data_IF_571943348692
#
_entry.id   IF_571943348692
#
_cell.length_a   1.000
_cell.length_b   1.000
_cell.length_c   1.000
_cell.angle_alpha   90.00
_cell.angle_beta   90.00
_cell.angle_gamma   90.00
#
_symmetry.space_group_name_H-M   'P 1'
#
loop_
_entity.id
_entity.type
_entity.pdbx_description
1 polymer ?
#
# COMPACT_ATOMS: atom_id res chain seq x y z
N UNK A 1 -26.45 -28.12 -4.79
CA UNK A 1 -26.06 -26.87 -6.35
C UNK A 1 -26.35 -25.58 -5.59
N UNK A 2 -27.82 -25.40 -5.19
CA UNK A 2 -28.22 -24.09 -4.99
C UNK A 2 -27.65 -22.94 -3.92
N UNK A 3 -27.39 -23.94 -2.89
CA UNK A 3 -27.32 -23.43 -1.63
C UNK A 3 -25.04 -22.93 -1.71
N UNK A 4 -24.57 -23.69 -2.56
CA UNK A 4 -23.34 -23.52 -2.94
C UNK A 4 -23.30 -21.93 -3.73
N UNK A 5 -24.25 -21.90 -4.85
CA UNK A 5 -24.47 -20.98 -5.52
C UNK A 5 -24.65 -19.81 -4.81
N UNK A 6 -25.45 -19.70 -4.08
CA UNK A 6 -25.97 -18.55 -2.71
C UNK A 6 -24.69 -18.06 -2.29
N UNK A 7 -24.09 -18.93 -2.11
CA UNK A 7 -22.83 -18.99 -0.73
C UNK A 7 -21.04 -17.81 -1.72
N UNK A 8 -21.34 -18.55 -2.88
CA UNK A 8 -20.56 -18.01 -3.80
C UNK A 8 -21.15 -16.17 -3.66
N UNK A 9 -21.83 -16.41 -4.53
CA UNK A 9 -22.87 -14.94 -4.73
C UNK A 9 -22.78 -14.22 -3.91
N UNK A 10 -22.82 -14.01 -2.42
CA UNK A 10 -22.74 -13.61 -1.24
C UNK A 10 -21.21 -12.95 -0.66
N UNK A 11 -20.21 -13.56 -1.47
CA UNK A 11 -19.05 -13.37 -1.52
C UNK A 11 -19.10 -11.70 -2.26
N UNK A 12 -19.61 -11.81 -3.78
CA UNK A 12 -19.40 -10.85 -4.49
C UNK A 12 -19.71 -9.69 -3.92
N UNK A 13 -21.58 -9.94 -3.07
CA UNK A 13 -21.82 -8.47 -2.58
C UNK A 13 -21.61 -8.05 -1.73
N UNK A 14 -21.03 -8.84 -0.69
CA UNK A 14 -20.25 -8.37 0.35
C UNK A 14 -18.74 -7.34 0.15
N UNK A 15 -17.92 -7.72 -1.03
CA UNK A 15 -16.79 -7.34 -1.96
C UNK A 15 -16.96 -5.94 -2.33
N UNK A 16 -18.65 -6.18 -3.38
CA UNK A 16 -19.00 -4.96 -3.76
C UNK A 16 -19.51 -3.77 -2.24
N UNK A 17 -19.90 -4.12 -1.55
CA UNK A 17 -20.64 -3.33 -0.48
C UNK A 17 -19.69 -2.33 0.20
N UNK A 18 -18.20 -3.41 0.57
CA UNK A 18 -17.05 -2.64 0.90
C UNK A 18 -16.35 -1.47 0.11
N UNK A 19 -15.98 -1.96 -1.27
CA UNK A 19 -15.68 -1.64 -1.84
C UNK A 19 -16.31 -0.19 -2.40
N UNK A 20 -17.70 -0.01 -1.99
CA UNK A 20 -18.46 1.78 -2.17
C UNK A 20 -18.28 2.39 -0.75
N UNK A 21 -18.08 1.64 0.53
CA UNK A 21 -17.87 2.24 1.31
C UNK A 21 -16.43 2.82 1.41
N UNK A 22 -15.76 1.79 1.24
CA UNK A 22 -14.69 2.02 1.00
C UNK A 22 -13.84 3.19 -0.08
N UNK A 23 -14.34 3.23 -1.44
CA UNK A 23 -14.80 4.76 -2.47
C UNK A 23 -14.73 6.30 -1.52
N UNK A 24 -15.89 5.81 -0.86
CA UNK A 24 -16.29 7.35 0.09
C UNK A 24 -15.39 7.61 1.19
N UNK A 25 -14.92 6.98 2.48
CA UNK A 25 -14.11 6.78 3.42
C UNK A 25 -12.30 6.78 3.04
N UNK A 26 -12.10 6.06 1.68
CA UNK A 26 -10.47 6.01 1.04
C UNK A 26 -10.04 6.90 0.59
N UNK A 27 -10.93 7.73 -0.08
CA UNK A 27 -10.66 8.19 -1.30
C UNK A 27 -9.44 9.92 -0.70
N UNK A 28 -9.59 10.32 -0.29
CA UNK A 28 -9.00 10.86 0.67
C UNK A 28 -7.51 10.39 1.07
N UNK A 29 -7.47 9.43 2.15
CA UNK A 29 -5.91 9.32 2.92
C UNK A 29 -5.09 8.66 0.84
N UNK A 30 -6.19 8.14 0.32
CA UNK A 30 -5.56 7.57 -0.82
C UNK A 30 -4.62 8.46 -1.77
N UNK A 31 -5.18 9.70 -1.80
CA UNK A 31 -4.77 11.02 -2.61
C UNK A 31 -3.72 11.46 -1.65
N UNK A 32 -3.68 11.47 -0.83
CA UNK A 32 -2.51 12.01 0.04
C UNK A 32 -1.16 10.83 0.06
N UNK A 33 -1.89 9.74 0.32
CA UNK A 33 -0.52 9.12 0.02
C UNK A 33 0.02 9.12 -1.22
N UNK A 34 -0.62 9.02 -2.47
CA UNK A 34 -0.49 9.14 -3.57
C UNK A 34 0.62 10.89 -4.31
N UNK A 35 -0.03 11.89 -3.32
CA UNK A 35 0.77 12.93 -3.43
C UNK A 35 2.16 12.88 -2.91
N UNK A 36 2.05 11.95 -1.44
CA UNK A 36 3.52 11.47 -1.15
C UNK A 36 4.51 10.46 -1.83
N UNK A 37 4.10 9.66 -2.80
CA UNK A 37 4.76 8.78 -3.51
C UNK A 37 5.27 9.60 -5.14
N UNK A 38 4.31 10.26 -5.34
CA UNK A 38 4.91 11.29 -6.62
C UNK A 38 5.96 12.40 -5.44
N UNK A 39 6.21 12.77 -4.58
CA UNK A 39 7.10 13.42 -3.87
C UNK A 39 8.05 12.82 -4.01
N UNK A 40 8.23 11.75 -3.38
CA UNK A 40 9.38 11.20 -3.61
C UNK A 40 9.93 10.32 -4.64
N UNK A 41 9.16 10.02 -5.38
CA UNK A 41 9.95 9.67 -7.23
C UNK A 41 10.39 11.08 -7.82
N UNK A 42 9.39 11.99 -7.94
CA UNK A 42 9.76 13.12 -8.72
C UNK A 42 11.29 13.99 -7.55
N UNK A 43 11.53 13.59 -6.67
CA UNK A 43 12.89 13.59 -5.78
C UNK A 43 13.85 13.34 -5.86
N UNK A 44 13.57 12.07 -6.73
CA UNK A 44 14.81 11.13 -7.05
C UNK A 44 14.90 9.94 -6.25
N UNK A 45 13.61 10.15 -5.21
CA UNK A 45 13.50 8.27 -4.39
C UNK A 45 13.14 7.21 -4.62
N UNK A 46 13.19 6.38 -3.82
CA UNK A 46 12.29 5.00 -4.11
C UNK A 46 11.49 4.70 -3.06
N UNK A 47 10.65 3.85 -3.58
CA UNK A 47 9.34 3.36 -2.43
C UNK A 47 10.05 1.69 -2.37
N UNK A 48 9.87 1.58 -1.04
CA UNK A 48 10.72 0.51 -0.58
C UNK A 48 9.05 0.12 -0.16
N UNK A 49 9.14 -1.09 -0.55
CA UNK A 49 7.48 -2.09 0.18
C UNK A 49 7.78 -3.37 0.95
N UNK A 50 6.92 -3.08 2.07
CA UNK A 50 6.94 -4.66 3.04
C UNK A 50 5.61 -4.90 3.34
N UNK A 51 5.24 -6.18 3.79
CA UNK A 51 4.16 -6.57 4.01
C UNK A 51 4.03 -7.55 4.86
N UNK A 52 2.94 -7.81 5.66
CA UNK A 52 2.78 -9.35 6.64
C UNK A 52 1.87 -9.84 5.70
N UNK A 53 1.61 -11.34 5.83
CA UNK A 53 0.67 -12.19 5.48
C UNK A 53 0.59 -12.27 3.98
N UNK A 54 -0.83 -11.78 3.89
CA UNK A 54 -1.23 -11.67 2.51
C UNK A 54 -0.82 -9.96 1.63
N UNK A 55 -0.42 -9.43 2.73
CA UNK A 55 -0.06 -7.96 2.39
C UNK A 55 1.65 -8.16 2.17
N UNK A 56 2.40 -9.53 2.28
CA UNK A 56 3.63 -9.91 1.86
C UNK A 56 3.50 -10.55 -0.33
N UNK A 57 1.73 -11.05 -0.34
CA UNK A 57 1.78 -11.19 -1.77
C UNK A 57 1.78 -10.23 -2.42
N UNK A 58 1.18 -9.03 -1.85
CA UNK A 58 0.77 -7.91 -2.69
C UNK A 58 1.84 -6.67 -3.11
N UNK A 59 2.86 -7.22 -2.08
CA UNK A 59 4.42 -6.01 -2.24
C UNK A 59 4.93 -6.36 -3.36
N UNK A 60 5.20 -7.49 -3.66
CA UNK A 60 5.37 -7.67 -5.25
C UNK A 60 4.40 -7.14 -6.46
N UNK A 61 3.42 -7.11 -6.43
CA UNK A 61 2.25 -6.54 -7.26
C UNK A 61 2.75 -5.16 -7.85
N UNK A 62 2.87 -4.12 -6.75
CA UNK A 62 2.50 -2.46 -7.00
C UNK A 62 4.04 -2.60 -7.29
N UNK A 63 5.06 -3.24 -6.74
CA UNK A 63 6.47 -2.90 -7.29
C UNK A 63 6.85 -3.91 -8.55
N UNK A 64 5.99 -4.51 -8.96
CA UNK A 64 6.25 -4.54 -10.89
C UNK A 64 5.40 -3.49 -10.89
N UNK A 65 4.17 -3.01 -10.98
CA UNK A 65 3.51 -1.96 -11.72
C UNK A 65 4.62 -0.63 -11.59
N UNK A 66 5.46 -0.20 -10.55
CA UNK A 66 6.33 0.27 -10.64
C UNK A 66 7.18 0.35 -11.54
N UNK A 67 8.30 -0.66 -11.23
CA UNK A 67 9.29 -1.04 -11.90
C UNK A 67 9.13 -0.78 -13.06
N UNK A 68 7.93 -1.43 -14.07
CA UNK A 68 7.44 -1.99 -15.19
C UNK A 68 6.39 -1.11 -15.76
N UNK A 69 5.13 -1.12 -16.09
CA UNK A 69 4.27 -0.18 -16.02
C UNK A 69 2.90 -0.81 -15.61
N UNK A 70 1.97 0.08 -15.41
CA UNK A 70 0.92 -0.17 -14.89
C UNK A 70 -0.46 -0.60 -15.93
N UNK A 71 -0.98 0.64 -16.51
CA UNK A 71 -2.18 0.58 -17.69
C UNK A 71 -1.31 1.32 -18.68
N UNK A 72 -0.52 2.01 -18.52
CA UNK A 72 0.11 3.04 -19.49
C UNK A 72 1.51 3.21 -19.86
N UNK A 73 2.41 3.21 -21.28
CA UNK A 73 3.67 2.80 -20.81
C UNK A 73 4.15 4.51 -20.40
N UNK A 74 5.19 4.04 -19.57
CA UNK A 74 5.78 5.37 -19.17
C UNK A 74 6.92 4.72 -18.38
N UNK A 75 8.62 5.49 -18.08
CA UNK A 75 9.87 5.15 -17.62
C UNK A 75 9.37 4.28 -16.42
N UNK A 76 10.71 3.32 -15.88
CA UNK A 76 10.45 2.61 -14.69
C UNK A 76 10.21 3.48 -13.50
N UNK A 77 9.83 3.47 -12.74
CA UNK A 77 9.91 4.19 -11.29
C UNK A 77 10.66 3.37 -10.75
N UNK A 78 11.07 3.86 -9.23
CA UNK A 78 12.10 3.29 -8.57
C UNK A 78 11.98 3.10 -7.62
N UNK A 79 11.55 1.17 -7.57
CA UNK A 79 10.83 0.51 -6.47
C UNK A 79 11.00 -0.67 -6.05
N UNK A 80 11.36 -1.29 -4.85
CA UNK A 80 12.00 -2.70 -4.08
C UNK A 80 11.24 -2.89 -3.45
N UNK A 81 11.33 -4.74 -3.46
CA UNK A 81 10.52 -5.61 -2.38
C UNK A 81 11.39 -5.61 -0.81
N UNK A 82 11.11 -5.04 0.21
CA UNK A 82 11.88 -5.98 1.31
C UNK A 82 12.09 -7.39 1.83
N UNK A 83 13.03 -7.90 1.51
CA UNK A 83 13.40 -9.25 1.65
C UNK A 83 12.48 -10.11 2.81
N UNK A 84 11.47 -10.84 2.91
CA UNK A 84 10.70 -11.45 4.27
C UNK A 84 11.57 -12.64 5.11
N UNK A 85 12.85 -13.41 4.22
CA UNK A 85 13.78 -14.33 4.70
C UNK A 85 14.57 -13.40 5.74
N UNK A 86 14.92 -12.30 6.22
CA UNK A 86 15.73 -11.46 6.88
C UNK A 86 14.91 -10.10 7.61
N UNK A 87 15.29 -9.55 8.95
CA UNK A 87 14.77 -8.43 9.35
C UNK A 87 14.87 -7.40 8.54
N UNK A 88 13.25 -6.92 8.50
CA UNK A 88 13.53 -5.54 7.84
C UNK A 88 13.27 -4.24 8.00
N UNK A 89 14.14 -4.04 9.51
CA UNK A 89 14.50 -2.95 9.88
C UNK A 89 16.18 -3.13 9.40
N UNK A 90 16.55 -3.33 9.60
CA UNK A 90 18.37 -3.66 8.61
C UNK A 90 17.81 -3.50 7.50
N UNK A 91 17.20 -3.88 6.58
CA UNK A 91 17.46 -3.58 5.28
C UNK A 91 17.04 -2.03 4.75
N UNK A 92 16.06 -1.43 6.03
CA UNK A 92 15.70 -0.06 5.54
C UNK A 92 16.52 1.30 6.05
N UNK A 93 17.40 0.42 6.95
CA UNK A 93 18.58 1.40 7.82
C UNK A 93 20.11 1.16 6.78
N UNK A 94 20.40 -0.18 5.55
CA UNK A 94 21.21 -0.21 4.90
C UNK A 94 20.66 0.40 3.42
N UNK A 95 19.49 0.32 3.09
CA UNK A 95 18.59 0.87 1.52
C UNK A 95 17.97 2.05 1.78
N UNK A 96 17.76 2.69 2.77
CA UNK A 96 16.26 3.53 2.56
C UNK A 96 17.34 5.01 2.47
N UNK A 97 16.92 6.24 2.36
CA UNK A 97 18.21 7.20 2.14
C UNK A 97 16.66 8.72 2.29
N UNK A 98 16.48 9.17 3.43
CA UNK A 98 16.09 11.08 3.18
C UNK A 98 15.54 10.95 2.01
N UNK A 99 13.86 11.06 2.29
CA UNK A 99 13.11 11.56 1.09
C UNK A 99 12.83 10.37 0.58
N UNK A 100 13.18 9.12 0.58
CA UNK A 100 12.57 7.78 0.15
C UNK A 100 11.13 7.29 0.74
N UNK A 101 9.84 6.58 0.04
CA UNK A 101 9.00 5.99 0.88
C UNK A 101 9.10 4.95 1.63
N UNK A 102 8.11 4.23 2.98
CA UNK A 102 8.37 3.20 3.06
C UNK A 102 6.69 2.93 3.21
N UNK A 103 6.45 1.77 1.82
CA UNK A 103 4.77 1.23 2.26
C UNK A 103 4.92 -0.43 2.60
N UNK A 104 3.61 -0.41 3.72
CA UNK A 104 3.97 -1.04 4.74
C UNK A 104 2.46 -2.09 4.33
N UNK A 105 2.02 -3.18 4.06
CA UNK A 105 0.55 -3.80 3.54
C UNK A 105 0.78 -4.72 4.81
N UNK A 106 -0.52 -4.42 6.06
CA UNK A 106 -0.46 -4.99 7.09
C UNK A 106 -2.38 -5.29 6.40
N UNK A 107 -2.07 -6.55 6.87
CA UNK A 107 -3.90 -7.00 7.32
C UNK A 107 -4.75 -6.90 8.62
N UNK A 108 -3.56 -6.69 9.36
CA UNK A 108 -3.95 -6.58 10.81
C UNK A 108 -2.75 -6.39 11.63
N UNK A 109 -2.70 -6.30 12.62
CA UNK A 109 -2.04 -6.40 14.30
C UNK A 109 -0.41 -6.28 14.47
N UNK A 110 -0.22 -5.03 13.18
CA UNK A 110 0.64 -4.49 14.01
C UNK A 110 2.37 -5.74 13.85
N UNK A 111 2.73 -6.48 13.17
CA UNK A 111 3.48 -7.72 13.61
C UNK A 111 5.07 -6.49 13.46
N UNK A 112 5.49 -7.37 14.83
CA UNK A 112 7.08 -6.26 15.03
C UNK A 112 7.80 -5.92 13.42
N UNK A 113 8.02 -6.94 12.94
CA UNK A 113 8.94 -7.00 11.95
C UNK A 113 8.53 -5.40 11.12
N UNK A 114 7.21 -5.43 10.42
CA UNK A 114 7.11 -3.98 9.99
C UNK A 114 7.18 -3.02 11.20
N UNK A 115 6.67 -2.96 12.14
CA UNK A 115 6.96 -1.62 13.16
C UNK A 115 8.41 -1.29 13.37
N UNK A 116 9.63 -2.53 13.46
CA UNK A 116 11.15 -2.38 13.43
C UNK A 116 10.94 -1.37 11.74
N UNK A 117 10.70 -1.96 10.97
CA UNK A 117 10.55 -1.42 9.99
C UNK A 117 10.75 0.45 9.49
N UNK A 118 8.88 0.45 10.10
CA UNK A 118 8.59 1.91 10.31
C UNK A 118 9.37 2.63 11.38
N UNK A 119 10.03 2.47 12.15
CA UNK A 119 10.73 2.89 13.21
C UNK A 119 12.46 3.41 12.29
N UNK A 120 12.85 2.37 11.79
CA UNK A 120 13.96 2.51 10.68
C UNK A 120 13.62 3.31 9.39
N UNK A 121 12.85 3.72 9.18
CA UNK A 121 12.22 4.36 8.10
C UNK A 121 12.04 5.87 8.75
N UNK A 122 11.68 6.05 9.81
CA UNK A 122 11.26 7.56 10.44
C UNK A 122 13.00 7.97 10.89
N UNK A 123 13.90 7.28 11.22
CA UNK A 123 15.50 7.32 11.66
C UNK A 123 16.38 7.90 10.20
N UNK A 124 15.57 7.45 9.34
CA UNK A 124 16.02 7.57 7.72
C UNK A 124 15.36 8.74 7.30
N UNK A 125 14.51 9.72 7.73
CA UNK A 125 13.55 10.91 7.25
C UNK A 125 12.97 10.04 6.08
N UNK A 126 12.18 8.97 5.77
CA UNK A 126 11.62 8.72 4.91
C UNK A 126 10.21 8.85 5.40
N UNK A 127 9.46 8.65 4.00
CA UNK A 127 7.54 9.04 4.87
C UNK A 127 6.99 7.53 5.04
N UNK A 128 6.43 7.07 5.36
CA UNK A 128 5.36 6.02 5.92
C UNK A 128 3.89 6.02 5.36
N UNK A 129 3.74 5.07 4.38
CA UNK A 129 2.39 4.89 3.96
C UNK A 129 2.00 3.34 4.40
N UNK A 130 1.02 3.07 5.18
CA UNK A 130 0.25 2.34 5.97
C UNK A 130 -0.56 1.81 5.45
N UNK A 131 -1.05 0.20 4.61
CA UNK A 131 -2.75 -0.01 4.80
C UNK A 131 -2.98 -1.17 5.69
N UNK A 132 -3.80 -0.85 6.01
CA UNK A 132 -4.42 -1.84 7.01
C UNK A 132 -5.98 -1.87 7.10
N UNK A 133 -6.30 -2.96 7.54
CA UNK A 133 -7.59 -3.41 7.88
C UNK A 133 -8.27 -2.51 8.99
N UNK A 134 -9.53 -2.58 9.60
CA UNK A 134 -10.68 -1.70 10.97
C UNK A 134 -8.93 -1.36 11.81
N UNK A 135 -8.90 -0.50 12.01
CA UNK A 135 -7.89 0.41 12.85
C UNK A 135 -8.68 0.56 14.20
N UNK A 136 -7.81 -0.47 14.74
CA UNK A 136 -7.80 -0.60 16.28
C UNK A 136 -6.87 0.15 17.27
N UNK A 137 -6.45 1.33 16.54
CA UNK A 137 -5.43 1.94 17.59
C UNK A 137 -3.96 1.45 17.40
N UNK A 138 -3.59 -0.48 16.94
CA UNK A 138 -2.32 -1.00 16.79
C UNK A 138 -1.41 0.05 16.49
N UNK A 139 -1.36 0.84 15.37
CA UNK A 139 -0.71 1.69 14.67
C UNK A 139 0.08 2.80 15.34
N UNK A 140 -0.88 3.22 16.09
CA UNK A 140 -0.69 4.68 16.06
C UNK A 140 0.67 5.06 17.21
N UNK A 141 1.62 4.62 17.86
CA UNK A 141 2.40 4.91 18.31
C UNK A 141 3.45 4.57 17.22
N UNK A 142 3.33 4.05 16.36
CA UNK A 142 4.31 3.85 15.38
C UNK A 142 4.17 4.86 14.13
N UNK A 143 3.94 5.24 14.03
CA UNK A 143 3.22 6.40 12.81
C UNK A 143 3.56 7.77 13.39
N UNK A 144 4.09 8.54 12.77
CA UNK A 144 4.61 10.18 12.64
C UNK A 144 3.16 10.34 12.10
N UNK A 145 3.20 12.30 12.56
CA UNK A 145 2.19 13.12 11.99
C UNK A 145 2.24 13.22 10.07
N UNK A 146 3.69 13.55 9.52
CA UNK A 146 3.73 13.19 8.38
C UNK A 146 3.63 11.90 7.85
N UNK A 147 3.01 10.79 8.01
CA UNK A 147 2.63 9.51 7.58
C UNK A 147 1.32 8.94 7.34
N UNK A 148 0.86 8.67 5.93
CA UNK A 148 -0.75 7.99 6.26
C UNK A 148 -1.05 6.71 5.94
N UNK A 149 -1.77 6.56 6.82
CA UNK A 149 -2.61 6.04 7.31
C UNK A 149 -4.05 5.58 6.19
N UNK A 150 -4.26 4.07 5.51
CA UNK A 150 -5.12 3.71 4.75
C UNK A 150 -5.92 2.42 5.78
N UNK A 151 -6.98 2.88 6.52
CA UNK A 151 -7.47 1.89 7.10
C UNK A 151 -8.65 1.45 6.15
N UNK A 152 -8.82 0.22 5.97
CA UNK A 152 -10.09 -0.50 5.14
C UNK A 152 -10.92 -0.73 5.91
N UNK A 153 -12.13 -0.70 6.33
CA UNK A 153 -12.97 -0.55 7.52
C UNK A 153 -14.03 -1.96 7.18
N UNK A 154 -12.99 -3.86 7.55
CA UNK A 154 -13.59 -4.52 7.96
C UNK A 154 -12.13 -5.52 8.66
N UNK A 155 -12.50 -6.61 9.16
CA UNK A 155 -12.12 -7.53 10.42
C UNK A 155 -11.52 -8.64 9.12
N UNK A 156 -12.18 -8.95 8.12
CA UNK A 156 -11.91 -10.09 7.55
C UNK A 156 -10.55 -10.15 6.27
N UNK A 157 -9.75 -10.42 7.25
CA UNK A 157 -8.52 -10.30 5.95
C UNK A 157 -8.45 -10.49 4.26
N UNK A 158 -9.24 -11.67 3.99
CA UNK A 158 -10.08 -12.13 2.76
C UNK A 158 -10.05 -10.44 2.27
N UNK A 159 -11.67 -9.86 2.65
CA UNK A 159 -12.21 -8.65 2.26
C UNK A 159 -10.76 -7.44 2.54
N UNK A 160 -10.32 -7.32 3.46
CA UNK A 160 -9.10 -5.88 3.66
C UNK A 160 -8.33 -6.37 2.18
N UNK A 161 -7.77 -7.78 1.84
CA UNK A 161 -6.70 -7.81 0.89
C UNK A 161 -7.15 -7.61 -0.28
N UNK A 162 -8.67 -7.63 -1.01
CA UNK A 162 -9.35 -7.64 -1.77
C UNK A 162 -9.57 -5.95 -1.93
N UNK A 163 -9.56 -4.90 -1.15
CA UNK A 163 -9.60 -3.65 -1.04
C UNK A 163 -8.16 -3.08 -0.87
N UNK A 164 -6.83 -3.36 -0.37
CA UNK A 164 -5.60 -3.07 0.01
C UNK A 164 -5.60 -2.90 -2.23
N UNK A 165 -5.52 -4.56 -2.48
CA UNK A 165 -5.46 -4.34 -3.94
C UNK A 165 -5.39 -3.57 -4.78
N UNK A 166 -7.02 -3.21 -4.86
CA UNK A 166 -7.73 -1.78 -5.69
C UNK A 166 -6.85 -0.84 -4.73
N UNK A 167 -6.87 -0.34 -3.80
CA UNK A 167 -5.95 0.85 -3.34
C UNK A 167 -4.48 0.66 -3.93
N UNK A 168 -3.78 -0.13 -4.09
CA UNK A 168 -2.30 -0.65 -4.44
C UNK A 168 -2.65 0.06 -6.34
N UNK A 169 -3.74 -0.30 -7.03
CA UNK A 169 -3.97 -0.11 -8.32
C UNK A 169 -4.05 1.55 -7.91
N UNK A 170 -5.11 2.11 -7.42
CA UNK A 170 -5.37 3.09 -7.34
C UNK A 170 -4.41 4.38 -7.20
N UNK A 171 -3.02 3.76 -6.32
CA UNK A 171 -1.96 4.83 -6.07
C UNK A 171 -0.99 4.61 -7.52
N UNK A 172 -0.92 3.28 -8.13
CA UNK A 172 -0.31 3.30 -9.39
C UNK A 172 -0.87 4.16 -10.55
N UNK A 173 -2.89 4.05 -10.80
CA UNK A 173 -2.77 5.20 -11.64
C UNK A 173 -2.94 6.51 -11.15
N UNK A 174 -2.92 7.18 -10.03
CA UNK A 174 -2.89 8.60 -9.29
C UNK A 174 -1.75 8.92 -9.52
N UNK A 175 -0.67 8.07 -9.32
CA UNK A 175 1.11 8.59 -9.91
C UNK A 175 1.38 8.52 -11.68
N UNK A 176 0.53 7.62 -11.86
CA UNK A 176 0.98 7.80 -13.49
C UNK A 176 -0.10 9.40 -14.22
N UNK A 177 -1.24 9.42 -13.59
CA UNK A 177 -1.78 10.43 -13.72
C UNK A 177 -1.06 11.84 -13.57
N UNK A 178 -0.70 11.58 -12.52
CA UNK A 178 0.14 13.16 -12.15
C UNK A 178 1.25 13.14 -13.01
N UNK A 179 2.12 12.04 -13.26
CA UNK A 179 3.67 12.23 -14.18
C UNK A 179 3.10 12.46 -15.42
N UNK A 180 2.03 11.94 -16.05
CA UNK A 180 1.68 11.92 -17.49
C UNK A 180 0.73 12.49 -18.09
N UNK A 181 -0.33 13.21 -17.46
CA UNK A 181 -1.45 13.80 -17.61
C UNK A 181 -2.23 12.89 -17.85
N UNK A 182 -4.09 13.27 -18.22
CA UNK A 182 -4.68 12.73 -18.44
C UNK A 182 -4.69 11.94 -19.90
N UNK A 183 -4.29 11.14 -20.26
CA UNK A 183 -4.28 10.33 -21.40
C UNK A 183 -5.45 9.02 -21.42
N UNK A 184 -5.91 9.03 -22.29
CA UNK A 184 -6.73 7.82 -22.37
C UNK A 184 -6.06 6.51 -22.73
N UNK A 185 -5.84 5.50 -22.07
CA UNK A 185 -5.60 3.90 -22.00
C UNK A 185 -5.20 3.67 -23.85
N UNK A 186 -4.01 3.40 -24.40
CA UNK A 186 -4.21 2.62 -25.46
C UNK A 186 -4.21 1.18 -25.72
#
# INVERSE_FOLDING_TARGET
>A
MHMLEQRIQQQFFESADLQNQAAEMLSRPIAAAAEALLGCITAGGKMMVAGSDVGAALAPVIVSAFTGRFERDRPPLAAMVLRRDGPMGPQVVALGQPGDLLLLVDSGGAPEPLQQAAAAAHDKEMTVVLLTGADRGTWREHLAETDVQIAVPHERAARVAEAHLLVLHCLCDAVDLQLMGDQEPS
#
